data_IF_234996628078
#
_entry.id   IF_234996628078
#
_cell.length_a   1.000
_cell.length_b   1.000
_cell.length_c   1.000
_cell.angle_alpha   90.00
_cell.angle_beta   90.00
_cell.angle_gamma   90.00
#
_symmetry.space_group_name_H-M   'P 1'
#
loop_
_entity.id
_entity.type
_entity.pdbx_description
1 polymer ?
#
# COMPACT_ATOMS: atom_id res chain seq x y z
N UNK A 1 -4.73 7.03 -7.91
CA UNK A 1 -5.14 5.84 -7.06
C UNK A 1 -4.94 5.64 -5.41
N UNK A 2 -6.02 4.86 -5.01
CA UNK A 2 -5.97 4.74 -3.62
C UNK A 2 -5.70 3.32 -3.57
N UNK A 3 -4.69 3.10 -2.39
CA UNK A 3 -4.90 1.72 -1.87
C UNK A 3 -5.28 1.66 -0.46
N UNK A 4 -5.71 0.47 0.31
CA UNK A 4 -6.29 0.08 1.88
C UNK A 4 -5.52 -1.07 2.07
N UNK A 5 -5.14 -1.48 3.35
CA UNK A 5 -4.94 -2.96 3.38
C UNK A 5 -5.85 -3.24 4.66
N UNK A 6 -5.85 -4.45 5.47
CA UNK A 6 -6.77 -4.60 6.29
C UNK A 6 -6.03 -5.73 6.91
N UNK A 7 -6.08 -6.12 8.19
CA UNK A 7 -5.32 -7.27 8.64
C UNK A 7 -5.51 -7.38 10.08
N UNK A 8 -5.24 -8.78 10.74
CA UNK A 8 -5.59 -8.89 12.19
C UNK A 8 -4.03 -8.40 13.00
N UNK A 9 -3.83 -7.69 13.78
CA UNK A 9 -2.91 -6.82 14.94
C UNK A 9 -2.00 -8.48 14.77
N UNK A 10 -0.61 -8.20 14.35
CA UNK A 10 0.45 -9.46 14.66
C UNK A 10 1.75 -8.59 14.93
N UNK A 11 2.12 -8.57 16.58
CA UNK A 11 3.81 -7.92 16.52
C UNK A 11 4.64 -8.27 15.72
N UNK A 12 4.78 -9.56 14.98
CA UNK A 12 5.38 -10.06 13.96
C UNK A 12 5.41 -9.81 12.19
N UNK A 13 3.67 -9.23 11.87
CA UNK A 13 3.10 -9.56 10.90
C UNK A 13 2.46 -7.90 10.32
N UNK A 14 3.46 -6.85 9.96
CA UNK A 14 2.65 -5.53 9.72
C UNK A 14 2.00 -5.53 8.72
N UNK A 15 1.25 -4.86 8.09
CA UNK A 15 -0.07 -5.52 6.74
C UNK A 15 0.63 -4.00 5.94
N UNK A 16 0.88 -4.47 5.08
CA UNK A 16 1.12 -3.01 3.90
C UNK A 16 0.69 -3.43 2.62
N UNK A 17 0.49 -2.18 1.72
CA UNK A 17 0.21 -2.20 0.29
C UNK A 17 1.17 -1.24 -0.60
N UNK A 18 2.03 -1.58 -1.45
CA UNK A 18 2.55 -0.45 -2.34
C UNK A 18 1.31 -0.06 -3.60
N UNK A 19 1.26 1.03 -4.02
CA UNK A 19 1.28 1.33 -5.57
C UNK A 19 2.40 1.82 -6.39
N UNK A 20 2.52 1.03 -6.96
CA UNK A 20 3.84 0.60 -7.66
C UNK A 20 3.98 1.50 -9.12
N UNK A 21 5.10 2.12 -10.02
CA UNK A 21 4.81 2.92 -11.09
C UNK A 21 6.35 2.13 -11.59
N UNK A 22 6.25 1.46 -12.61
CA UNK A 22 7.27 0.98 -13.80
C UNK A 22 8.05 0.26 -13.00
N UNK A 23 8.08 -0.30 -11.58
CA UNK A 23 9.13 -1.28 -10.53
C UNK A 23 9.14 -0.55 -9.41
N UNK A 24 9.26 0.65 -9.03
CA UNK A 24 9.03 1.49 -8.74
C UNK A 24 8.04 2.42 -7.37
N UNK A 25 8.33 1.74 -5.96
CA UNK A 25 7.15 2.15 -5.27
C UNK A 25 6.84 4.05 -4.72
N UNK A 26 5.80 4.07 -4.92
CA UNK A 26 5.25 5.48 -5.37
C UNK A 26 4.39 5.69 -3.80
N UNK A 27 3.47 4.95 -3.56
CA UNK A 27 3.35 5.29 -2.11
C UNK A 27 3.02 3.83 -1.54
N UNK A 28 2.96 4.11 0.17
CA UNK A 28 2.84 2.71 0.56
C UNK A 28 1.62 3.16 2.20
N UNK A 29 0.80 2.32 1.77
CA UNK A 29 -0.49 2.08 3.43
C UNK A 29 0.58 0.87 3.59
N UNK A 30 0.72 1.34 5.25
CA UNK A 30 1.21 0.74 6.23
C UNK A 30 0.87 0.85 7.99
N UNK A 31 0.71 -0.46 8.59
CA UNK A 31 -0.10 -0.67 9.69
C UNK A 31 1.03 -1.42 10.70
N UNK A 32 0.66 -1.19 11.78
CA UNK A 32 1.50 -2.41 12.82
C UNK A 32 0.90 -2.17 14.27
N UNK A 33 0.59 -3.08 14.78
CA UNK A 33 -0.19 -2.54 15.91
C UNK A 33 -0.14 -4.38 16.93
N UNK A 34 0.02 -4.44 17.34
CA UNK A 34 -0.20 -5.52 18.72
C UNK A 34 -1.61 -6.70 18.79
N UNK A 35 -2.96 -5.78 19.11
CA UNK A 35 -4.14 -6.34 19.09
C UNK A 35 -5.38 -6.15 18.31
N UNK A 36 -5.93 -6.59 18.19
CA UNK A 36 -7.37 -6.23 17.08
C UNK A 36 -7.06 -6.32 15.76
N UNK A 37 -7.84 -5.14 14.69
CA UNK A 37 -7.65 -5.21 13.50
C UNK A 37 -6.90 -3.98 13.32
N UNK A 38 -5.95 -3.94 12.23
CA UNK A 38 -5.23 -2.80 11.67
C UNK A 38 -5.62 -2.40 9.99
N UNK A 39 -5.78 -1.40 9.94
CA UNK A 39 -6.08 -0.43 8.59
C UNK A 39 -5.47 0.52 8.44
N UNK A 40 -4.70 0.34 6.98
CA UNK A 40 -4.12 1.72 6.60
C UNK A 40 -4.45 2.07 5.12
N UNK A 41 -4.41 3.35 4.77
CA UNK A 41 -5.06 3.55 3.65
C UNK A 41 -4.04 4.85 2.97
N UNK A 42 -3.54 4.88 2.24
CA UNK A 42 -2.52 5.78 0.97
C UNK A 42 -3.36 6.13 0.05
N UNK A 43 -3.06 7.31 -0.73
CA UNK A 43 -2.89 6.97 -2.08
C UNK A 43 -2.18 8.65 -3.10
N UNK A 44 -2.44 8.48 -4.08
CA UNK A 44 -1.65 9.48 -4.84
C UNK A 44 -2.45 9.79 -5.98
N UNK A 45 -2.23 10.54 -6.60
CA UNK A 45 -2.02 11.73 -8.20
C UNK A 45 -0.80 11.46 -8.85
N UNK A 46 -1.24 10.71 -10.02
CA UNK A 46 0.08 10.85 -10.59
C UNK A 46 -0.17 11.54 -12.22
N UNK A 47 0.77 11.85 -12.91
CA UNK A 47 0.62 12.13 -13.98
C UNK A 47 1.37 10.94 -14.91
N UNK A 48 0.37 10.74 -15.67
CA UNK A 48 1.14 9.27 -16.59
C UNK A 48 1.33 9.77 -18.21
N UNK A 49 2.60 8.90 -18.76
CA UNK A 49 3.00 8.71 -19.82
C UNK A 49 2.20 7.66 -20.43
N UNK A 50 2.16 7.76 -22.05
CA UNK A 50 1.43 6.46 -22.58
C UNK A 50 2.71 5.28 -22.29
N UNK A 51 2.46 3.93 -21.93
CA UNK A 51 3.05 3.00 -21.83
C UNK A 51 3.61 2.71 -20.05
N UNK A 52 3.13 3.73 -19.31
CA UNK A 52 3.64 3.43 -17.81
C UNK A 52 2.75 2.36 -16.97
N UNK A 53 3.08 1.69 -16.29
CA UNK A 53 2.56 0.40 -15.88
C UNK A 53 2.61 0.92 -14.43
N UNK A 54 1.15 0.79 -14.26
CA UNK A 54 0.89 1.22 -12.73
C UNK A 54 0.07 -0.19 -11.82
N UNK A 55 0.80 -0.52 -10.57
CA UNK A 55 0.27 -1.98 -10.31
C UNK A 55 0.39 -1.82 -8.74
N UNK A 56 -0.55 -3.13 -7.77
CA UNK A 56 -0.18 -2.67 -6.74
C UNK A 56 0.36 -4.12 -6.17
N UNK A 57 1.41 -3.78 -5.04
CA UNK A 57 2.26 -5.01 -4.20
C UNK A 57 1.98 -5.34 -2.98
N UNK A 58 1.63 -6.55 -2.47
CA UNK A 58 2.00 -6.71 -1.21
C UNK A 58 3.45 -7.08 -0.76
#
# INVERSE_FOLDING_TARGET
FRVSVFGHGNPSNPAYVSIMKNGEKVVMAYARQDQRELNSSNGVVLILEVGDVIYVRL
#
